data_IF_453477213459
#
_entry.id   IF_453477213459
#
_cell.length_a   1.000
_cell.length_b   1.000
_cell.length_c   1.000
_cell.angle_alpha   90.00
_cell.angle_beta   90.00
_cell.angle_gamma   90.00
#
_symmetry.space_group_name_H-M   'P 1'
#
loop_
_entity.id
_entity.type
_entity.pdbx_description
1 polymer ?
#
# COMPACT_ATOMS: atom_id res chain seq x y z
N UNK A 1 18.82 -18.08 -20.17
CA UNK A 1 17.43 -17.75 -20.05
C UNK A 1 16.97 -17.40 -21.24
N UNK A 2 15.53 -17.56 -21.35
CA UNK A 2 14.85 -17.20 -22.66
C UNK A 2 14.61 -15.60 -22.40
N UNK A 3 14.26 -15.08 -23.57
CA UNK A 3 13.45 -13.86 -24.10
C UNK A 3 12.65 -13.18 -22.74
N UNK A 4 11.33 -14.05 -22.69
CA UNK A 4 10.09 -13.81 -21.83
C UNK A 4 10.44 -14.35 -20.36
N UNK A 5 10.74 -14.69 -19.90
CA UNK A 5 11.87 -14.75 -18.44
C UNK A 5 12.53 -13.55 -18.08
N UNK A 6 13.47 -13.28 -19.20
CA UNK A 6 14.23 -12.06 -19.35
C UNK A 6 13.64 -10.37 -18.89
N UNK A 7 12.90 -10.65 -19.77
CA UNK A 7 11.56 -9.35 -20.13
C UNK A 7 11.10 -9.48 -18.73
N UNK A 8 9.89 -10.71 -18.35
CA UNK A 8 9.46 -10.62 -16.96
C UNK A 8 10.57 -9.80 -15.75
N UNK A 9 11.75 -10.86 -15.84
CA UNK A 9 12.29 -9.93 -14.68
C UNK A 9 12.79 -8.62 -14.87
N UNK A 10 13.29 -8.25 -15.96
CA UNK A 10 13.26 -6.56 -15.83
C UNK A 10 12.39 -5.84 -15.71
N UNK A 11 10.80 -6.21 -16.12
CA UNK A 11 9.97 -5.93 -15.10
C UNK A 11 9.57 -5.72 -14.20
N UNK A 12 9.86 -7.28 -13.46
CA UNK A 12 9.57 -6.94 -11.89
C UNK A 12 10.70 -6.04 -11.39
N UNK A 13 11.61 -5.88 -11.42
CA UNK A 13 12.73 -5.17 -11.05
C UNK A 13 12.45 -3.11 -11.15
N UNK A 14 12.32 -3.31 -12.52
CA UNK A 14 11.11 -1.91 -12.28
C UNK A 14 9.96 -1.36 -11.53
N UNK A 15 9.26 -2.63 -11.39
CA UNK A 15 8.33 -2.20 -10.51
C UNK A 15 8.48 -1.99 -9.09
N UNK A 16 9.74 -2.80 -8.68
CA UNK A 16 10.43 -2.58 -7.45
C UNK A 16 10.89 -1.25 -6.90
N UNK A 17 11.06 -1.02 -8.41
CA UNK A 17 12.11 0.69 -8.09
C UNK A 17 13.30 0.22 -8.38
N UNK A 18 13.65 -0.34 -8.83
CA UNK A 18 15.17 -0.79 -8.83
C UNK A 18 15.88 0.17 -10.24
N UNK A 19 16.88 0.96 -10.14
CA UNK A 19 17.07 1.39 -11.17
C UNK A 19 18.06 0.45 -12.13
N UNK A 20 18.02 0.49 -12.99
CA UNK A 20 18.88 -1.07 -14.04
C UNK A 20 19.75 0.16 -14.86
N UNK A 21 20.62 -0.54 -15.73
CA UNK A 21 21.67 -0.18 -16.59
C UNK A 21 21.69 -1.27 -16.96
N UNK A 22 21.60 -0.82 -18.45
CA UNK A 22 21.99 -1.35 -19.65
C UNK A 22 23.21 -2.43 -19.43
N UNK A 23 24.22 -1.62 -18.95
CA UNK A 23 25.58 -2.66 -18.64
C UNK A 23 25.21 -3.62 -17.86
N UNK A 24 24.85 -3.21 -16.72
CA UNK A 24 24.39 -4.44 -15.30
C UNK A 24 23.28 -5.63 -16.29
N UNK A 25 22.54 -5.40 -16.96
CA UNK A 25 21.72 -6.37 -17.99
C UNK A 25 22.02 -7.34 -18.60
N UNK A 26 23.48 -6.54 -19.40
CA UNK A 26 24.10 -7.07 -20.51
C UNK A 26 25.15 -8.14 -19.92
N UNK A 27 25.57 -7.51 -18.52
CA UNK A 27 26.23 -8.63 -17.87
C UNK A 27 25.81 -9.99 -17.16
N UNK A 28 24.87 -9.48 -16.66
CA UNK A 28 23.71 -10.39 -15.79
C UNK A 28 23.20 -11.10 -16.91
N UNK A 29 22.59 -11.40 -17.92
CA UNK A 29 22.25 -12.09 -18.60
C UNK A 29 23.22 -12.21 -19.67
N UNK A 30 24.51 -11.92 -19.61
CA UNK A 30 24.70 -12.27 -21.45
C UNK A 30 24.77 -12.13 -22.30
N UNK A 31 23.97 -11.05 -22.74
CA UNK A 31 23.48 -10.61 -23.50
C UNK A 31 24.05 -9.35 -24.38
N UNK A 32 24.35 -9.27 -25.47
CA UNK A 32 24.59 -7.73 -26.29
C UNK A 32 23.53 -7.11 -26.31
N UNK A 33 23.98 -6.12 -25.91
CA UNK A 33 23.49 -4.58 -26.20
C UNK A 33 21.96 -4.20 -27.06
N UNK A 34 22.42 -4.89 -28.42
CA UNK A 34 21.03 -5.11 -29.34
C UNK A 34 19.45 -5.63 -28.56
N UNK A 35 20.43 -6.76 -28.12
CA UNK A 35 19.14 -7.73 -27.33
C UNK A 35 18.64 -7.45 -26.46
N UNK A 36 19.39 -6.59 -25.27
CA UNK A 36 18.34 -5.81 -23.68
C UNK A 36 17.89 -4.97 -24.49
N UNK A 37 18.72 -3.95 -25.34
CA UNK A 37 17.69 -2.74 -26.24
C UNK A 37 16.55 -3.74 -26.54
N UNK A 38 16.03 -4.48 -27.57
CA UNK A 38 14.41 -5.39 -27.69
C UNK A 38 13.80 -5.41 -26.81
N UNK A 39 14.03 -6.16 -25.55
CA UNK A 39 14.01 -6.43 -24.24
C UNK A 39 13.19 -4.90 -23.91
N UNK A 40 13.63 -3.91 -23.75
CA UNK A 40 13.46 -2.52 -23.47
C UNK A 40 12.51 -1.81 -24.05
N UNK A 41 12.39 -2.37 -25.61
CA UNK A 41 11.27 -2.10 -26.22
C UNK A 41 9.94 -2.70 -26.27
N UNK A 42 9.80 -3.82 -25.62
CA UNK A 42 8.68 -4.70 -25.70
C UNK A 42 8.84 -4.50 -24.01
N UNK A 43 9.27 -3.76 -23.17
CA UNK A 43 8.28 -2.94 -22.15
C UNK A 43 7.88 -1.74 -22.18
N UNK A 44 8.47 -0.95 -23.07
CA UNK A 44 7.86 0.03 -23.32
C UNK A 44 6.69 0.26 -24.45
N UNK A 45 6.54 -0.37 -24.82
CA UNK A 45 5.37 -1.16 -25.73
C UNK A 45 4.37 -1.37 -24.77
N UNK A 46 4.06 -2.35 -24.29
CA UNK A 46 3.55 -2.59 -23.10
C UNK A 46 3.20 -1.45 -22.14
N UNK A 47 3.86 -0.80 -21.98
CA UNK A 47 4.14 0.39 -20.91
C UNK A 47 3.20 1.64 -22.07
N UNK A 48 3.28 1.68 -22.95
CA UNK A 48 2.37 2.81 -23.61
C UNK A 48 1.04 1.93 -23.85
N UNK A 49 0.79 0.72 -23.83
CA UNK A 49 -0.31 0.17 -24.24
C UNK A 49 -1.43 -0.01 -22.61
N UNK A 50 -0.82 0.14 -21.70
CA UNK A 50 -1.14 0.42 -20.85
C UNK A 50 -1.58 1.48 -20.14
N UNK A 51 -1.10 2.68 -20.53
CA UNK A 51 -1.10 4.14 -20.38
C UNK A 51 -2.25 4.64 -21.06
N UNK A 52 -2.72 3.53 -22.17
CA UNK A 52 -3.99 4.34 -22.69
C UNK A 52 -5.16 4.12 -22.12
N UNK A 53 -4.92 2.25 -21.78
CA UNK A 53 -6.22 1.56 -21.04
C UNK A 53 -6.47 2.39 -19.95
N UNK A 54 -5.97 3.00 -19.25
CA UNK A 54 -6.25 3.39 -18.00
C UNK A 54 -7.79 4.87 -17.85
N UNK A 55 -7.58 5.21 -19.58
CA UNK A 55 -8.71 5.85 -19.79
C UNK A 55 -10.34 5.17 -19.42
N UNK A 56 -9.77 3.59 -19.69
CA UNK A 56 -11.12 3.02 -19.41
C UNK A 56 -11.42 2.23 -18.33
N UNK A 57 -10.24 2.25 -17.15
CA UNK A 57 -10.10 1.24 -15.83
C UNK A 57 -9.19 2.25 -14.91
N UNK A 58 -10.20 1.85 -13.68
CA UNK A 58 -9.31 2.18 -12.50
C UNK A 58 -8.04 1.83 -12.02
N UNK A 59 -7.35 1.39 -13.08
CA UNK A 59 -6.11 0.19 -13.06
C UNK A 59 -5.16 1.47 -13.05
N UNK A 60 -4.10 1.29 -12.17
CA UNK A 60 -2.62 2.54 -11.59
C UNK A 60 -1.87 2.14 -13.15
N UNK A 61 -1.59 3.63 -13.17
CA UNK A 61 -1.50 4.41 -14.09
C UNK A 61 0.35 4.21 -14.24
N UNK A 62 0.83 3.06 -14.90
CA UNK A 62 2.18 2.19 -15.28
C UNK A 62 3.36 3.54 -15.82
N UNK A 63 3.13 5.01 -15.95
CA UNK A 63 3.53 5.73 -16.48
C UNK A 63 5.07 5.19 -18.12
N UNK A 64 5.46 5.95 -18.31
CA UNK A 64 6.96 5.72 -19.11
C UNK A 64 7.89 5.61 -18.49
N UNK A 65 8.91 4.28 -19.18
CA UNK A 65 10.20 4.54 -18.31
C UNK A 65 11.28 5.80 -18.75
N UNK A 66 11.24 5.82 -17.41
CA UNK A 66 12.39 7.33 -17.19
C UNK A 66 14.25 6.54 -17.19
N UNK A 67 14.64 7.57 -18.10
CA UNK A 67 15.69 7.53 -18.62
C UNK A 67 16.95 8.62 -18.16
N UNK A 68 16.83 9.23 -16.65
CA UNK A 68 17.71 10.44 -16.63
C UNK A 68 18.90 10.46 -16.58
N UNK A 69 19.91 9.25 -16.71
CA UNK A 69 21.26 9.09 -17.13
C UNK A 69 20.92 8.22 -18.81
N UNK A 70 21.61 8.35 -19.54
CA UNK A 70 21.93 6.99 -20.35
C UNK A 70 22.36 6.18 -20.57
N UNK A 71 21.49 5.24 -21.17
CA UNK A 71 21.41 3.50 -20.93
C UNK A 71 21.10 3.62 -19.44
N UNK A 72 20.44 3.99 -18.46
CA UNK A 72 19.61 3.93 -17.36
C UNK A 72 18.39 3.95 -17.44
N UNK A 73 17.25 3.13 -16.63
CA UNK A 73 15.71 2.55 -16.90
C UNK A 73 15.47 2.38 -15.30
N UNK A 74 14.11 3.57 -15.05
CA UNK A 74 13.60 3.06 -13.93
C UNK A 74 12.13 3.71 -14.19
N UNK A 75 10.99 3.41 -13.80
CA UNK A 75 9.76 3.82 -13.48
C UNK A 75 9.59 4.63 -12.92
N UNK A 76 9.97 5.98 -12.51
CA UNK A 76 9.99 7.10 -11.53
C UNK A 76 8.92 7.35 -11.26
N UNK A 77 7.83 7.43 -12.38
CA UNK A 77 6.71 8.52 -12.17
C UNK A 77 5.47 7.24 -11.71
N UNK A 78 5.77 5.85 -11.98
CA UNK A 78 5.31 4.83 -11.40
C UNK A 78 5.22 4.82 -9.83
N UNK A 79 5.94 4.75 -9.40
CA UNK A 79 6.95 5.12 -8.12
C UNK A 79 6.28 6.15 -7.14
N UNK A 80 6.12 7.21 -7.81
CA UNK A 80 5.91 8.30 -7.25
C UNK A 80 4.28 8.35 -7.21
N UNK A 81 3.73 7.96 -8.05
CA UNK A 81 2.29 8.30 -7.71
C UNK A 81 1.51 7.08 -7.43
N UNK A 82 1.80 5.87 -7.33
CA UNK A 82 1.24 4.42 -6.87
C UNK A 82 2.03 3.69 -5.45
N UNK A 83 3.00 3.96 -5.19
CA UNK A 83 3.89 3.73 -4.03
C UNK A 83 4.59 5.06 -2.93
N UNK A 84 3.91 4.40 -1.55
CA UNK A 84 4.20 5.20 -0.66
C UNK A 84 5.82 4.87 -0.60
N UNK A 85 6.99 6.07 -0.43
CA UNK A 85 7.94 6.35 0.34
C UNK A 85 7.99 6.17 1.94
N UNK A 86 9.36 5.93 1.89
CA UNK A 86 9.40 5.59 3.42
C UNK A 86 8.60 6.37 4.36
N UNK A 87 9.07 8.02 3.60
CA UNK A 87 8.86 9.45 4.81
C UNK A 87 6.84 9.66 4.88
N UNK A 88 6.21 8.94 3.59
CA UNK A 88 5.21 8.54 3.64
C UNK A 88 4.56 7.62 4.35
N UNK A 89 4.85 6.55 4.14
CA UNK A 89 4.57 5.54 5.39
C UNK A 89 5.04 5.94 6.84
N UNK A 90 5.96 6.47 7.40
CA UNK A 90 6.06 6.72 8.33
C UNK A 90 4.89 7.67 8.82
N UNK A 91 4.53 8.98 8.00
CA UNK A 91 3.59 9.94 8.15
C UNK A 91 2.22 8.84 8.38
N UNK A 92 1.95 8.01 7.98
CA UNK A 92 0.61 7.17 7.54
C UNK A 92 0.76 6.18 9.23
N UNK A 93 1.94 5.64 9.15
CA UNK A 93 1.72 5.09 10.91
C UNK A 93 1.91 5.87 12.16
N UNK A 94 2.44 6.66 12.08
CA UNK A 94 2.60 7.29 12.91
C UNK A 94 1.17 8.12 13.34
N UNK A 95 0.36 8.68 12.62
CA UNK A 95 -0.79 9.27 12.45
C UNK A 95 -1.62 7.82 12.78
N UNK A 96 -1.93 6.89 12.13
CA UNK A 96 -2.15 5.53 13.00
C UNK A 96 -2.18 5.66 14.60
N UNK A 97 -0.87 5.27 15.28
CA UNK A 97 -0.66 5.19 16.43
C UNK A 97 -1.15 6.31 17.36
N UNK A 98 -1.33 7.70 16.64
CA UNK A 98 -1.60 8.75 17.39
C UNK A 98 -3.19 8.30 17.42
N UNK A 99 -4.00 8.16 16.27
CA UNK A 99 -5.78 7.50 16.31
C UNK A 99 -5.79 7.05 17.49
N UNK A 100 -5.38 6.20 18.13
CA UNK A 100 -4.84 5.27 19.28
C UNK A 100 -6.12 4.62 19.10
N UNK A 101 -7.14 4.39 18.08
CA UNK A 101 -8.24 3.64 18.13
C UNK A 101 -8.10 2.05 17.90
N UNK A 102 -7.43 1.71 17.41
CA UNK A 102 -7.84 -0.04 17.49
C UNK A 102 -6.68 -0.66 18.64
N UNK A 103 -7.31 -1.74 18.85
CA UNK A 103 -6.86 -2.43 19.77
C UNK A 103 -5.16 -3.06 19.60
N UNK A 104 -4.01 -3.57 20.59
CA UNK A 104 -2.59 -3.66 20.45
C UNK A 104 -2.73 -4.97 19.34
N UNK A 105 -3.52 -5.79 19.16
CA UNK A 105 -2.90 -6.90 18.44
C UNK A 105 -3.45 -6.18 17.18
N UNK A 106 -4.42 -5.33 16.20
CA UNK A 106 -4.56 -4.92 15.69
C UNK A 106 -3.81 -3.77 15.20
N UNK A 107 -3.42 -2.81 15.65
CA UNK A 107 -2.36 -2.10 15.61
C UNK A 107 -0.60 -2.32 14.72
N UNK A 108 -0.76 -3.46 15.85
CA UNK A 108 0.49 -4.62 15.09
C UNK A 108 0.85 -5.25 14.51
N UNK A 109 -0.47 -6.07 13.75
CA UNK A 109 -0.34 -6.20 12.58
C UNK A 109 -0.40 -5.50 11.42
N UNK A 110 -1.27 -4.13 11.42
CA UNK A 110 -1.14 -2.94 10.72
C UNK A 110 0.06 -2.78 9.99
N UNK A 111 1.03 -2.64 11.29
CA UNK A 111 2.06 -1.92 11.09
C UNK A 111 3.08 -3.07 10.80
N UNK A 112 3.01 -4.35 10.83
CA UNK A 112 3.99 -5.47 10.19
C UNK A 112 3.55 -5.10 8.61
N UNK A 113 2.17 -5.18 8.37
CA UNK A 113 2.36 -4.61 6.71
C UNK A 113 2.37 -3.96 6.09
N UNK A 114 2.56 -2.77 6.59
CA UNK A 114 2.76 -1.58 6.58
C UNK A 114 4.61 -1.46 6.46
N UNK A 115 5.32 -1.72 7.12
CA UNK A 115 6.66 -2.18 7.13
C UNK A 115 7.26 -3.26 6.30
N UNK A 116 6.10 -4.42 5.21
CA UNK A 116 6.55 -4.98 4.48
C UNK A 116 6.66 -4.26 3.23
N UNK A 117 6.13 -2.67 3.22
CA UNK A 117 5.93 -1.78 1.90
C UNK A 117 7.13 -0.96 2.24
N UNK A 118 8.09 -1.04 3.50
CA UNK A 118 9.27 0.04 3.51
C UNK A 118 10.55 -0.67 3.17
N UNK A 119 10.64 0.57 2.09
CA UNK A 119 12.76 0.01 1.30
C UNK A 119 13.53 0.35 2.71
N UNK A 120 13.79 1.04 3.18
CA UNK A 120 14.26 0.94 4.70
C UNK A 120 13.58 0.64 6.04
N UNK A 121 13.09 -0.67 5.99
CA UNK A 121 12.00 -1.07 7.47
C UNK A 121 13.05 -0.89 8.79
N UNK A 122 14.37 -1.03 9.04
CA UNK A 122 14.59 -0.57 10.07
C UNK A 122 14.67 0.91 10.52
N UNK A 123 14.51 1.59 9.17
CA UNK A 123 14.49 3.55 9.78
C UNK A 123 13.33 3.66 10.14
N UNK A 124 12.40 2.38 9.82
CA UNK A 124 10.91 3.25 10.09
C UNK A 124 10.31 2.97 11.17
N UNK A 125 10.96 1.49 12.05
CA UNK A 125 10.84 0.79 13.13
C UNK A 125 11.70 1.37 14.13
N UNK A 126 12.68 1.87 14.02
CA UNK A 126 13.76 3.02 14.91
C UNK A 126 12.41 4.28 14.82
N UNK A 127 11.80 4.84 14.49
CA UNK A 127 11.17 5.89 14.66
C UNK A 127 10.39 5.46 15.04
N UNK A 128 9.67 4.39 14.92
CA UNK A 128 8.06 3.79 15.63
C UNK A 128 7.79 3.21 16.95
N UNK A 129 9.44 2.79 17.56
CA UNK A 129 9.47 2.29 18.71
C UNK A 129 9.09 2.58 19.74
N UNK A 130 9.03 3.38 19.70
CA UNK A 130 8.26 4.51 21.17
C UNK A 130 6.77 4.18 21.34
N UNK A 131 6.38 4.52 19.78
CA UNK A 131 4.82 4.30 20.07
C UNK A 131 4.32 3.03 20.22
N UNK A 132 5.21 2.00 19.79
CA UNK A 132 4.87 0.52 19.34
C UNK A 132 5.00 -0.36 20.81
N UNK A 133 6.26 0.57 21.86
CA UNK A 133 6.51 0.21 23.13
C UNK A 133 5.45 0.41 24.24
N UNK A 134 4.31 1.98 24.28
CA UNK A 134 3.42 2.43 24.76
C UNK A 134 2.50 2.38 24.03
N UNK A 135 2.37 1.84 22.97
CA UNK A 135 0.70 1.66 22.76
C UNK A 135 -0.62 1.47 23.44
N UNK A 136 -0.87 2.38 23.83
CA UNK A 136 -2.75 1.85 24.23
C UNK A 136 -3.96 2.10 24.01
N UNK A 137 -4.23 1.24 23.10
CA UNK A 137 -5.17 1.42 22.07
C UNK A 137 -6.57 2.07 23.11
N UNK A 138 -7.71 2.49 22.59
CA UNK A 138 -8.69 3.32 23.38
C UNK A 138 -9.93 2.00 23.09
N UNK A 139 -9.72 1.07 21.98
CA UNK A 139 -11.10 0.17 21.90
C UNK A 139 -10.57 -1.50 22.34
N UNK A 140 -11.01 -1.89 23.29
CA UNK A 140 -10.77 -3.20 23.99
C UNK A 140 -11.38 -4.28 22.93
N UNK A 141 -12.17 -4.10 22.14
CA UNK A 141 -12.42 -4.90 20.52
C UNK A 141 -11.93 -4.84 19.50
N UNK A 142 -11.80 -5.81 18.76
CA UNK A 142 -11.72 -5.95 17.63
C UNK A 142 -12.23 -4.90 16.37
N UNK A 143 -11.81 -4.00 16.32
CA UNK A 143 -12.69 -2.63 15.55
C UNK A 143 -12.68 -3.01 13.89
N UNK A 144 -11.64 -3.69 13.36
CA UNK A 144 -11.63 -3.88 11.57
C UNK A 144 -12.75 -4.52 11.35
N UNK A 145 -13.09 -5.80 11.87
CA UNK A 145 -13.95 -6.61 11.48
C UNK A 145 -15.45 -6.33 11.76
N UNK A 146 -15.78 -4.92 13.01
CA UNK A 146 -16.74 -4.05 13.26
C UNK A 146 -17.03 -3.23 12.31
N UNK A 147 -15.87 -2.26 11.99
CA UNK A 147 -15.99 -1.53 10.97
C UNK A 147 -16.86 -1.90 9.39
N UNK A 148 -15.91 -3.28 8.97
CA UNK A 148 -16.83 -4.31 8.02
C UNK A 148 -18.10 -4.45 8.39
N UNK A 149 -18.70 -4.62 9.42
CA UNK A 149 -20.31 -5.15 9.50
C UNK A 149 -20.92 -4.09 9.51
N UNK A 150 -20.15 -2.70 9.79
CA UNK A 150 -20.91 -1.67 9.54
C UNK A 150 -21.40 -0.97 8.28
N UNK A 151 -20.22 -1.33 7.64
CA UNK A 151 -20.09 -0.77 6.11
C UNK A 151 -21.09 -1.54 5.04
N UNK A 152 -20.89 -2.69 5.15
CA UNK A 152 -22.03 -3.57 4.79
C UNK A 152 -23.58 -3.48 4.75
N UNK A 153 -23.47 -3.03 6.45
CA UNK A 153 -25.39 -2.81 7.01
C UNK A 153 -25.35 -1.58 6.30
N UNK A 154 -24.80 -0.14 6.05
CA UNK A 154 -24.83 0.57 5.46
C UNK A 154 -25.18 0.52 3.96
N UNK A 155 -24.37 -0.28 3.46
CA UNK A 155 -24.45 -0.43 1.92
C UNK A 155 -25.56 -1.24 1.48
N UNK A 156 -26.25 -1.99 2.05
CA UNK A 156 -27.25 -3.21 2.25
C UNK A 156 -28.55 -2.57 2.70
N UNK A 157 -28.40 -1.14 3.44
CA UNK A 157 -29.66 -0.39 4.41
C UNK A 157 -30.18 -1.74 5.34
N UNK A 158 -29.34 -2.31 5.87
CA UNK A 158 -29.41 -3.64 7.08
C UNK A 158 -29.72 -2.77 8.69
N UNK A 159 -30.38 -2.85 9.65
CA UNK A 159 -30.92 -2.73 10.37
C UNK A 159 -29.26 -3.34 11.82
N UNK A 160 -28.58 -2.82 12.10
CA UNK A 160 -27.74 -3.21 13.33
C UNK A 160 -28.22 -3.49 14.50
N UNK A 161 -28.55 -4.27 15.30
CA UNK A 161 -28.83 -4.40 16.82
C UNK A 161 -27.27 -4.60 17.48
N UNK A 162 -27.44 -3.56 18.89
CA UNK A 162 -26.28 -3.55 19.60
C UNK A 162 -26.52 -3.27 20.60
N UNK A 163 -25.91 -3.55 21.97
CA UNK A 163 -25.94 -3.37 23.72
C UNK A 163 -25.15 -1.85 23.43
N UNK A 164 -25.37 -1.06 24.28
CA UNK A 164 -24.99 0.48 24.66
C UNK A 164 -24.85 0.19 26.14
N UNK A 165 -23.83 0.46 26.98
CA UNK A 165 -23.55 0.55 28.20
C UNK A 165 -23.45 2.28 28.38
N UNK A 166 -24.20 2.88 29.54
CA UNK A 166 -24.16 4.12 29.47
C UNK A 166 -24.45 4.07 31.38
N UNK A 167 -23.66 4.77 31.88
CA UNK A 167 -23.26 4.79 33.42
C UNK A 167 -23.93 3.54 34.55
N UNK A 168 -23.74 2.19 33.60
CA UNK A 168 -23.71 0.97 34.20
C UNK A 168 -25.10 0.34 33.67
N UNK A 169 -26.22 1.15 33.25
CA UNK A 169 -27.27 0.48 32.70
C UNK A 169 -26.40 0.28 31.18
N UNK A 170 -27.00 -1.12 30.49
CA UNK A 170 -26.78 -1.83 29.12
C UNK A 170 -28.34 -1.99 28.98
N UNK A 171 -28.21 -1.56 27.72
CA UNK A 171 -29.83 -1.44 26.75
C UNK A 171 -29.75 -1.90 25.26
N UNK A 172 -29.98 -2.65 24.66
CA UNK A 172 -30.07 -2.81 23.15
C UNK A 172 -30.73 -2.14 22.57
N UNK A 173 -30.01 -1.44 21.35
CA UNK A 173 -30.82 -1.17 20.35
C UNK A 173 -30.64 -1.55 18.88
N UNK A 174 -31.88 -1.24 18.15
CA UNK A 174 -31.54 -1.73 16.59
C UNK A 174 -31.74 -0.79 15.93
N UNK A 175 -30.81 -0.45 15.68
CA UNK A 175 -30.58 1.30 14.79
C UNK A 175 -29.96 0.65 13.18
N UNK A 176 -31.00 1.47 11.88
CA UNK A 176 -30.25 1.86 10.72
C UNK A 176 -28.81 2.51 10.79
N UNK A 177 -27.87 2.03 10.73
CA UNK A 177 -26.68 3.36 10.14
C UNK A 177 -26.71 4.19 9.17
N UNK A 178 -26.33 5.04 9.08
CA UNK A 178 -26.35 5.75 7.62
C UNK A 178 -25.14 6.41 7.26
N UNK A 179 -24.16 6.55 8.36
CA UNK A 179 -22.51 6.67 8.11
C UNK A 179 -21.60 6.06 9.05
N UNK A 180 -20.31 5.64 9.03
CA UNK A 180 -19.52 5.97 9.61
C UNK A 180 -18.22 6.98 9.38
N UNK A 181 -17.94 7.37 10.77
CA UNK A 181 -17.18 8.22 11.14
C UNK A 181 -15.71 8.15 12.00
N UNK A 182 -14.68 8.90 12.21
CA UNK A 182 -13.50 8.63 13.23
C UNK A 182 -13.85 10.30 13.95
N UNK A 183 -13.73 9.94 14.99
CA UNK A 183 -13.88 11.12 15.88
C UNK A 183 -13.70 11.22 17.27
N UNK A 184 -12.52 11.79 17.95
CA UNK A 184 -12.28 11.51 18.83
C UNK A 184 -11.47 10.16 19.66
N UNK A 185 -10.93 9.85 19.05
CA UNK A 185 -10.22 8.50 18.64
C UNK A 185 -11.38 7.16 18.85
N UNK A 186 -12.67 7.44 18.48
CA UNK A 186 -13.80 6.43 18.15
C UNK A 186 -14.23 6.31 17.19
N UNK A 187 -14.66 4.95 16.71
CA UNK A 187 -15.37 5.15 15.32
C UNK A 187 -16.93 5.11 16.17
N UNK A 188 -17.24 5.67 14.94
CA UNK A 188 -18.87 6.19 15.47
C UNK A 188 -19.95 5.90 14.18
#
# INVERSE_FOLDING_TARGET
MNSQKRILRIFTHLLKGDTLTKQDLMNEYQKQSSTIQRDMAIIEEILEEESYAVTKSSSPNLGALDRKYKGTYQLTQFLENNIFNDDELLAVIKILFASRSFNQEEIMKLTQKFLLLARDKQRIELFIANEQLHYHGVAEVKLIDRINLICEAILNNQIVEFDYQKCGETKTFRKLPLALHFSDLYFL
#
